data_IF_615401352222
#
_entry.id   IF_615401352222
#
_cell.length_a   1.000
_cell.length_b   1.000
_cell.length_c   1.000
_cell.angle_alpha   90.00
_cell.angle_beta   90.00
_cell.angle_gamma   90.00
#
_symmetry.space_group_name_H-M   'P 1'
#
loop_
_entity.id
_entity.type
_entity.pdbx_description
1 polymer ?
#
# COMPACT_ATOMS: atom_id res chain seq x y z
N UNK A 1 1.11 22.65 18.07
CA UNK A 1 1.79 21.56 18.67
C UNK A 1 1.80 20.13 17.86
N UNK A 2 0.57 19.83 16.76
CA UNK A 2 0.69 18.60 16.38
C UNK A 2 1.53 19.30 14.58
N UNK A 3 1.17 20.54 14.03
CA UNK A 3 2.59 21.22 12.80
C UNK A 3 3.75 20.93 13.58
N UNK A 4 4.26 21.70 14.69
CA UNK A 4 5.36 21.52 15.41
C UNK A 4 5.97 19.54 15.42
N UNK A 5 4.81 18.57 15.53
CA UNK A 5 5.56 17.07 16.23
C UNK A 5 5.70 16.85 14.34
N UNK A 6 4.50 17.38 13.79
CA UNK A 6 5.03 16.98 12.12
C UNK A 6 4.41 15.54 11.63
N UNK A 7 4.86 14.54 12.29
CA UNK A 7 4.87 13.14 12.16
C UNK A 7 4.85 12.41 14.18
N UNK A 8 3.93 10.98 13.89
CA UNK A 8 4.02 10.28 15.18
C UNK A 8 5.48 9.52 15.01
N UNK A 9 6.18 9.21 15.96
CA UNK A 9 7.24 8.92 15.91
C UNK A 9 7.18 7.38 16.60
N UNK A 10 7.64 5.41 16.13
CA UNK A 10 7.78 4.55 16.35
C UNK A 10 9.06 4.49 16.99
N UNK A 11 9.06 4.49 18.05
CA UNK A 11 10.12 3.26 18.65
C UNK A 11 9.74 1.79 19.28
N UNK A 12 10.85 0.98 19.28
CA UNK A 12 10.60 -0.44 19.37
C UNK A 12 9.50 -0.49 20.72
N UNK A 13 10.13 0.21 21.87
CA UNK A 13 9.10 0.43 23.18
C UNK A 13 7.82 0.71 23.07
N UNK A 14 8.36 1.86 22.65
CA UNK A 14 6.69 2.84 22.58
C UNK A 14 6.35 3.75 21.16
N UNK A 15 5.60 4.30 21.24
CA UNK A 15 5.11 5.72 20.69
C UNK A 15 5.16 6.91 21.08
N UNK A 16 5.71 7.95 20.47
CA UNK A 16 5.31 9.51 20.85
C UNK A 16 4.70 9.82 19.34
N UNK A 17 3.47 10.20 20.08
CA UNK A 17 1.84 10.67 19.53
C UNK A 17 2.13 12.07 18.73
N UNK A 18 1.87 12.14 17.72
CA UNK A 18 1.69 13.41 16.95
C UNK A 18 0.22 14.53 17.50
N UNK A 19 -0.45 13.47 18.20
CA UNK A 19 -1.74 13.98 19.11
C UNK A 19 -1.96 13.44 20.13
N UNK A 20 -3.07 14.25 21.05
CA UNK A 20 -2.62 13.60 22.21
C UNK A 20 -3.81 12.11 22.34
N UNK A 21 -3.39 11.45 22.97
CA UNK A 21 -3.54 9.97 22.94
C UNK A 21 -5.34 10.16 23.33
N UNK A 22 -6.39 10.71 23.71
CA UNK A 22 -7.49 10.60 23.66
C UNK A 22 -8.06 10.10 22.33
N UNK A 23 -7.43 11.36 21.00
CA UNK A 23 -7.91 11.46 19.87
C UNK A 23 -7.05 10.53 19.16
N UNK A 24 -6.03 10.01 19.36
CA UNK A 24 -5.16 8.78 18.84
C UNK A 24 -6.05 7.65 19.10
N UNK A 25 -6.36 7.47 20.36
CA UNK A 25 -6.88 5.67 20.67
C UNK A 25 -8.17 5.85 20.86
N UNK A 26 -8.94 6.69 21.20
CA UNK A 26 -10.58 6.59 21.30
C UNK A 26 -11.39 7.69 20.49
N UNK A 27 -10.83 8.67 20.16
CA UNK A 27 -11.80 9.63 19.54
C UNK A 27 -11.66 9.36 17.71
N UNK A 28 -10.64 9.29 16.91
CA UNK A 28 -10.24 9.39 15.97
C UNK A 28 -9.44 7.91 15.35
N UNK A 29 -9.62 7.17 16.79
CA UNK A 29 -9.44 5.67 16.04
C UNK A 29 -10.62 4.68 15.47
N UNK A 30 -10.87 4.19 14.07
CA UNK A 30 -11.56 3.47 13.89
C UNK A 30 -11.99 1.66 14.86
N UNK A 31 -12.32 2.00 16.02
CA UNK A 31 -12.40 0.57 16.84
C UNK A 31 -13.61 0.20 16.42
N UNK A 32 -13.55 -0.78 16.63
CA UNK A 32 -14.74 -1.94 15.83
C UNK A 32 -15.83 -1.31 16.93
N UNK A 33 -16.98 -1.81 16.07
CA UNK A 33 -18.36 -2.38 16.95
C UNK A 33 -18.92 -0.45 17.36
N UNK A 34 -18.64 0.25 16.83
CA UNK A 34 -18.09 1.86 17.41
C UNK A 34 -18.60 2.86 16.75
N UNK A 35 -19.05 3.62 16.33
CA UNK A 35 -19.49 4.78 15.20
C UNK A 35 -18.85 5.81 15.03
N UNK A 36 -18.20 5.80 14.03
CA UNK A 36 -17.01 7.14 13.97
C UNK A 36 -16.80 7.83 12.56
N UNK A 37 -16.76 9.16 12.58
CA UNK A 37 -16.34 9.90 12.14
C UNK A 37 -15.47 9.57 10.83
N UNK A 38 -14.97 9.35 9.55
CA UNK A 38 -14.63 9.47 8.87
C UNK A 38 -14.97 10.45 7.30
N UNK A 39 -13.47 10.19 6.83
CA UNK A 39 -13.72 10.96 5.52
C UNK A 39 -13.14 9.71 4.61
N UNK A 40 -13.98 9.51 3.21
CA UNK A 40 -14.10 8.18 2.40
C UNK A 40 -13.91 9.08 1.31
N UNK A 41 -13.13 7.65 0.72
CA UNK A 41 -12.91 7.33 -1.33
C UNK A 41 -13.63 6.27 -1.20
N UNK A 42 -14.64 5.92 -2.73
CA UNK A 42 -15.16 5.79 -2.57
C UNK A 42 -15.18 5.48 -4.73
N UNK A 43 -15.14 4.43 -4.81
CA UNK A 43 -14.59 3.64 -6.18
C UNK A 43 -15.13 2.49 -6.78
N UNK A 44 -15.17 2.67 -7.93
CA UNK A 44 -15.90 1.15 -8.77
C UNK A 44 -14.76 0.45 -9.50
N UNK A 45 -14.52 -0.58 -9.32
CA UNK A 45 -13.20 -1.64 -9.68
C UNK A 45 -13.86 -2.83 -11.01
N UNK A 46 -13.04 -2.82 -11.89
CA UNK A 46 -13.03 -4.53 -12.11
C UNK A 46 -12.01 -5.15 -10.88
N UNK A 47 -12.47 -6.83 -11.50
CA UNK A 47 -11.39 -7.73 -10.82
C UNK A 47 -10.08 -8.02 -11.01
N UNK A 48 -9.94 -6.77 -12.32
CA UNK A 48 -8.31 -6.99 -13.04
C UNK A 48 -7.19 -5.88 -12.21
N UNK A 49 -8.39 -4.99 -11.47
CA UNK A 49 -7.60 -3.84 -10.94
C UNK A 49 -8.01 -2.48 -11.49
N UNK A 50 -8.38 -2.80 -12.67
CA UNK A 50 -8.45 -1.32 -13.76
C UNK A 50 -9.97 -1.15 -12.64
N UNK A 51 -10.09 0.66 -13.11
CA UNK A 51 -11.09 1.45 -12.80
C UNK A 51 -12.19 1.38 -13.61
N UNK A 52 -13.54 0.93 -13.02
CA UNK A 52 -14.56 0.90 -14.07
C UNK A 52 -14.77 2.14 -15.08
N UNK A 53 -14.90 2.20 -16.35
CA UNK A 53 -14.83 3.54 -16.96
C UNK A 53 -16.42 3.72 -17.14
N UNK A 54 -16.95 4.57 -16.24
CA UNK A 54 -18.80 4.81 -16.61
C UNK A 54 -18.91 5.58 -17.95
N UNK A 55 -17.62 5.84 -18.47
CA UNK A 55 -17.66 7.01 -19.60
C UNK A 55 -18.20 6.41 -21.12
N UNK A 56 -17.66 5.16 -20.76
CA UNK A 56 -17.55 4.46 -22.01
C UNK A 56 -19.22 3.12 -21.82
N UNK A 57 -19.85 2.78 -20.80
CA UNK A 57 -21.29 2.70 -20.81
C UNK A 57 -22.39 3.62 -21.13
N UNK A 58 -22.19 5.10 -20.54
CA UNK A 58 -23.26 6.05 -21.43
C UNK A 58 -23.08 6.29 -23.06
N UNK A 59 -21.53 6.41 -23.13
CA UNK A 59 -21.26 5.92 -24.89
C UNK A 59 -21.73 5.05 -25.49
N UNK A 60 -21.97 3.95 -24.92
CA UNK A 60 -22.29 2.59 -25.53
C UNK A 60 -23.78 2.28 -25.64
N UNK A 61 -24.20 3.26 -25.03
CA UNK A 61 -26.02 3.74 -24.96
C UNK A 61 -26.01 5.09 -25.81
N UNK A 62 -25.11 6.05 -26.00
CA UNK A 62 -25.65 7.41 -27.05
C UNK A 62 -24.89 6.50 -28.11
N UNK A 63 -24.09 6.31 -28.83
CA UNK A 63 -23.42 6.02 -29.76
C UNK A 63 -23.89 5.14 -30.97
N UNK A 64 -25.50 5.52 -30.85
CA UNK A 64 -26.17 5.58 -31.79
C UNK A 64 -26.36 7.11 -33.10
N UNK A 65 -25.34 7.67 -32.17
CA UNK A 65 -25.55 9.71 -32.78
C UNK A 65 -23.95 10.08 -32.71
N UNK A 66 -23.65 10.47 -33.76
CA UNK A 66 -22.67 11.41 -34.07
C UNK A 66 -21.11 11.71 -33.61
N UNK A 67 -20.30 12.07 -34.27
CA UNK A 67 -19.19 12.55 -34.05
C UNK A 67 -18.62 13.98 -34.46
N UNK A 68 -17.89 14.36 -32.98
CA UNK A 68 -16.85 15.10 -33.72
C UNK A 68 -16.05 16.40 -32.63
N UNK A 69 -14.97 16.22 -32.69
CA UNK A 69 -13.32 16.83 -32.20
C UNK A 69 -13.77 18.05 -31.03
N UNK A 70 -13.19 18.49 -30.09
CA UNK A 70 -12.98 19.27 -28.35
C UNK A 70 -12.12 19.14 -28.29
N UNK A 71 -11.04 20.40 -27.90
CA UNK A 71 -10.49 20.00 -26.53
C UNK A 71 -10.80 19.66 -25.32
N UNK A 72 -10.30 18.51 -24.64
CA UNK A 72 -10.88 17.63 -23.37
C UNK A 72 -10.63 18.82 -22.37
N UNK A 73 -11.94 19.59 -21.64
CA UNK A 73 -11.87 20.12 -20.24
C UNK A 73 -12.50 19.11 -19.48
N UNK A 74 -11.40 18.56 -18.76
CA UNK A 74 -12.00 17.64 -17.62
C UNK A 74 -13.27 18.35 -17.06
N UNK A 75 -14.40 17.79 -16.98
CA UNK A 75 -15.77 18.16 -16.00
C UNK A 75 -15.90 16.84 -14.64
N UNK A 76 -15.63 17.18 -13.37
CA UNK A 76 -15.87 16.72 -12.19
C UNK A 76 -17.25 15.94 -12.26
N UNK A 77 -18.04 15.58 -13.50
CA UNK A 77 -18.87 14.13 -13.56
C UNK A 77 -18.10 13.17 -14.45
N UNK A 78 -16.55 13.28 -14.48
CA UNK A 78 -15.92 12.31 -15.43
C UNK A 78 -14.90 11.42 -14.38
N UNK A 79 -14.91 11.79 -13.23
CA UNK A 79 -14.08 11.27 -11.81
C UNK A 79 -15.01 9.91 -11.71
N UNK A 80 -14.71 8.18 -11.71
CA UNK A 80 -14.79 7.54 -11.05
C UNK A 80 -15.25 7.08 -9.88
N UNK A 81 -14.86 8.34 -9.00
CA UNK A 81 -14.18 8.31 -7.50
C UNK A 81 -15.17 9.70 -6.75
N UNK A 82 -16.21 8.93 -5.87
CA UNK A 82 -16.44 9.63 -4.73
C UNK A 82 -16.04 10.25 -3.31
N UNK A 83 -16.20 11.29 -3.16
CA UNK A 83 -15.18 11.97 -1.84
C UNK A 83 -16.35 12.89 -0.95
N UNK A 84 -16.32 12.25 0.46
CA UNK A 84 -17.05 12.74 1.17
C UNK A 84 -16.54 12.08 2.81
N UNK A 85 -17.33 13.30 3.48
CA UNK A 85 -17.12 12.85 5.20
C UNK A 85 -19.03 11.80 5.44
N UNK A 86 -18.15 11.06 5.95
CA UNK A 86 -19.10 9.73 6.57
C UNK A 86 -19.06 9.63 7.83
N UNK A 87 -19.93 8.68 8.62
CA UNK A 87 -20.13 8.00 9.51
C UNK A 87 -19.94 6.32 9.67
N UNK A 88 -19.28 5.71 9.82
CA UNK A 88 -18.50 4.56 9.53
C UNK A 88 -18.92 3.32 11.17
N UNK A 89 -19.04 2.64 10.94
CA UNK A 89 -19.19 1.28 12.04
C UNK A 89 -18.42 -0.08 11.61
N UNK A 90 -16.89 0.13 12.47
CA UNK A 90 -16.17 -1.06 11.92
C UNK A 90 -16.81 -2.75 11.93
N UNK A 91 -17.15 -3.47 11.50
CA UNK A 91 -17.21 -4.54 12.17
C UNK A 91 -16.79 -5.85 12.71
N UNK A 92 -15.00 -5.40 12.33
CA UNK A 92 -14.12 -6.49 13.03
C UNK A 92 -12.74 -5.67 12.22
N UNK A 93 -11.63 -6.12 13.55
CA UNK A 93 -10.54 -5.65 13.45
C UNK A 93 -9.99 -6.47 13.53
N UNK A 94 -9.20 -7.08 12.41
CA UNK A 94 -8.12 -7.92 12.08
C UNK A 94 -6.60 -7.28 12.05
N UNK A 95 -5.71 -8.30 12.37
CA UNK A 95 -4.21 -8.14 12.30
C UNK A 95 -4.15 -9.03 10.96
N UNK A 96 -3.15 -8.54 10.38
CA UNK A 96 -2.19 -9.19 8.93
C UNK A 96 -1.78 -10.61 9.38
N UNK A 97 -1.76 -11.48 10.74
CA UNK A 97 -2.00 -12.47 10.70
C UNK A 97 -3.09 -13.52 10.12
N UNK A 98 -4.04 -12.93 10.69
CA UNK A 98 -5.69 -12.92 10.73
C UNK A 98 -5.89 -12.87 9.41
N UNK A 99 -6.02 -11.89 8.68
CA UNK A 99 -6.18 -11.86 7.23
C UNK A 99 -5.37 -12.43 6.28
N UNK A 100 -4.51 -12.67 6.47
CA UNK A 100 -3.10 -13.93 5.18
C UNK A 100 -3.75 -15.07 5.81
N UNK A 101 -4.62 -15.34 6.90
CA UNK A 101 -5.14 -16.69 7.04
C UNK A 101 -6.71 -16.63 6.38
N UNK A 102 -7.28 -15.75 6.38
CA UNK A 102 -8.69 -15.87 5.38
C UNK A 102 -8.57 -15.95 4.07
N UNK A 103 -7.31 -15.32 3.68
CA UNK A 103 -6.51 -15.17 2.04
C UNK A 103 -6.41 -16.38 1.74
N UNK A 104 -5.25 -17.49 2.42
CA UNK A 104 -4.74 -18.73 2.37
C UNK A 104 -5.67 -19.93 2.85
N UNK A 105 -7.11 -19.54 3.02
CA UNK A 105 -7.79 -20.40 3.33
C UNK A 105 -7.99 -21.23 4.21
N UNK A 106 -7.07 -20.61 5.10
CA UNK A 106 -6.91 -21.31 6.45
C UNK A 106 -8.09 -21.52 7.15
N UNK A 107 -8.73 -20.42 7.72
CA UNK A 107 -10.23 -20.85 8.42
C UNK A 107 -11.56 -20.62 7.19
N UNK A 108 -12.55 -21.78 7.10
CA UNK A 108 -13.09 -22.07 6.20
C UNK A 108 -14.12 -22.17 7.37
N UNK A 109 -15.21 -21.36 7.14
CA UNK A 109 -16.44 -21.53 7.78
C UNK A 109 -16.50 -22.71 7.82
N UNK A 110 -17.32 -23.76 8.63
CA UNK A 110 -17.78 -25.40 8.75
C UNK A 110 -19.03 -25.51 7.80
N UNK A 111 -19.68 -24.85 7.18
CA UNK A 111 -20.78 -24.61 6.32
C UNK A 111 -20.35 -24.62 5.31
N UNK A 112 -19.32 -24.92 4.65
CA UNK A 112 -18.62 -25.29 3.04
C UNK A 112 -18.06 -26.11 3.15
N UNK A 113 -17.48 -27.40 3.38
CA UNK A 113 -17.53 -28.64 3.48
C UNK A 113 -17.79 -29.25 2.26
N UNK A 114 -17.50 -28.76 1.01
CA UNK A 114 -17.42 -30.02 -0.30
C UNK A 114 -16.30 -30.36 -0.82
N UNK A 115 -15.27 -31.13 -0.06
CA UNK A 115 -14.39 -31.67 -0.51
C UNK A 115 -13.76 -31.81 0.79
N UNK A 116 -12.79 -33.19 1.08
CA UNK A 116 -11.75 -34.25 1.62
C UNK A 116 -11.14 -33.18 3.22
N UNK A 117 -11.47 -31.70 3.56
CA UNK A 117 -10.75 -31.37 4.40
C UNK A 117 -11.55 -31.46 5.46
N UNK A 118 -10.87 -32.07 6.63
CA UNK A 118 -11.55 -32.48 8.00
C UNK A 118 -11.87 -31.43 8.59
N UNK A 119 -13.00 -30.75 9.05
CA UNK A 119 -13.17 -29.41 10.00
C UNK A 119 -12.11 -29.37 11.30
N UNK A 120 -12.34 -27.86 11.30
CA UNK A 120 -11.39 -27.34 12.09
C UNK A 120 -11.52 -27.36 13.54
N UNK A 121 -10.40 -28.02 14.58
CA UNK A 121 -11.09 -27.93 15.84
C UNK A 121 -11.38 -26.83 16.45
N UNK A 122 -12.05 -26.24 16.97
CA UNK A 122 -12.68 -24.79 17.89
C UNK A 122 -10.99 -24.75 18.44
N UNK A 123 -10.40 -24.98 19.05
CA UNK A 123 -9.18 -24.81 19.59
C UNK A 123 -8.19 -24.09 18.34
N UNK A 124 -8.25 -24.51 16.92
CA UNK A 124 -7.34 -24.16 15.50
C UNK A 124 -7.97 -23.21 15.19
N UNK A 125 -8.98 -22.82 15.47
CA UNK A 125 -10.30 -22.01 14.66
C UNK A 125 -9.10 -20.50 15.76
N UNK A 126 -9.92 -20.57 16.90
CA UNK A 126 -9.67 -20.17 18.13
C UNK A 126 -7.97 -19.09 17.54
N UNK A 127 -7.06 -19.57 17.33
CA UNK A 127 -5.75 -19.51 16.78
C UNK A 127 -5.79 -18.98 16.10
N UNK A 128 -6.12 -19.20 14.55
CA UNK A 128 -6.39 -18.82 13.04
C UNK A 128 -7.31 -17.41 13.11
N UNK A 129 -8.23 -17.34 13.86
CA UNK A 129 -8.65 -16.55 13.99
C UNK A 129 -9.04 -16.01 15.31
N UNK A 130 -9.40 -15.40 16.00
CA UNK A 130 -9.24 -14.83 17.90
C UNK A 130 -11.06 -14.56 17.56
N UNK A 131 -11.44 -14.94 18.60
CA UNK A 131 -13.16 -13.82 19.10
C UNK A 131 -13.07 -12.63 18.96
N UNK A 132 -11.58 -12.21 19.62
CA UNK A 132 -11.66 -10.96 19.62
C UNK A 132 -11.80 -9.98 18.36
N UNK A 133 -11.25 -10.63 17.06
CA UNK A 133 -11.10 -10.17 16.17
C UNK A 133 -12.36 -10.33 15.28
N UNK A 134 -13.18 -11.14 15.46
CA UNK A 134 -14.49 -11.57 14.90
C UNK A 134 -15.38 -10.74 14.52
N UNK A 135 -15.93 -10.85 13.16
CA UNK A 135 -17.04 -9.63 12.99
C UNK A 135 -18.56 -9.89 14.06
N UNK A 136 -18.77 -8.43 14.32
CA UNK A 136 -19.80 -8.19 15.49
C UNK A 136 -20.68 -7.19 13.87
N UNK A 137 -22.10 -7.13 15.09
CA UNK A 137 -23.03 -5.83 14.48
C UNK A 137 -23.73 -6.37 13.43
N UNK A 138 -23.96 -7.78 13.59
CA UNK A 138 -24.89 -8.71 12.54
C UNK A 138 -23.86 -9.12 11.42
N UNK A 139 -22.55 -8.61 11.01
CA UNK A 139 -21.81 -9.39 10.09
C UNK A 139 -21.35 -10.54 10.34
N UNK A 140 -21.44 -11.75 9.35
CA UNK A 140 -20.77 -13.26 9.77
C UNK A 140 -19.36 -13.28 9.24
N UNK A 141 -19.20 -14.27 9.50
CA UNK A 141 -17.39 -14.86 9.27
C UNK A 141 -17.45 -15.09 8.08
N UNK A 142 -18.03 -15.95 7.18
CA UNK A 142 -18.14 -15.84 5.59
C UNK A 142 -18.25 -14.48 4.83
N UNK A 143 -19.33 -13.84 5.26
CA UNK A 143 -19.39 -12.29 4.41
C UNK A 143 -17.89 -11.64 4.67
N UNK A 144 -16.46 -11.31 5.79
CA UNK A 144 -16.28 -11.01 6.21
C UNK A 144 -14.74 -11.49 5.29
N UNK A 145 -14.95 -12.62 5.49
CA UNK A 145 -13.63 -13.71 4.88
C UNK A 145 -13.56 -13.68 3.15
N UNK A 146 -15.06 -13.35 2.66
CA UNK A 146 -15.38 -13.05 1.34
C UNK A 146 -14.86 -11.71 0.80
N UNK A 147 -15.37 -10.88 1.28
CA UNK A 147 -14.67 -9.31 1.33
C UNK A 147 -13.26 -9.31 0.89
N UNK A 148 -12.86 -10.02 2.31
CA UNK A 148 -11.19 -9.99 1.99
C UNK A 148 -10.71 -10.81 1.16
N UNK A 149 -11.35 -11.82 0.61
CA UNK A 149 -10.82 -12.34 -0.62
C UNK A 149 -10.70 -11.95 -1.96
N UNK A 150 -12.03 -11.04 -1.76
CA UNK A 150 -12.36 -10.19 -3.14
C UNK A 150 -11.45 -8.58 -3.77
N UNK A 151 -11.09 -8.80 -2.13
CA UNK A 151 -10.55 -7.35 -1.75
C UNK A 151 -8.75 -7.48 -2.58
N UNK A 152 -8.34 -8.28 -1.24
CA UNK A 152 -6.98 -9.34 -1.97
C UNK A 152 -7.13 -9.56 -3.49
N UNK A 153 -7.83 -9.71 -4.29
CA UNK A 153 -7.74 -10.40 -5.56
C UNK A 153 -8.00 -9.43 -6.38
N UNK A 154 -8.72 -8.06 -6.19
CA UNK A 154 -8.09 -6.76 -6.51
C UNK A 154 -7.22 -6.09 -6.51
N UNK A 155 -6.37 -6.26 -5.44
CA UNK A 155 -5.28 -5.49 -5.28
C UNK A 155 -3.98 -6.05 -5.76
N UNK A 156 -4.05 -7.93 -5.66
CA UNK A 156 -3.29 -8.16 -6.84
C UNK A 156 -3.35 -7.77 -8.32
N UNK A 157 -4.59 -7.73 -8.65
CA UNK A 157 -4.19 -7.16 -10.22
C UNK A 157 -3.93 -5.81 -9.95
N UNK A 158 -4.27 -5.06 -9.30
CA UNK A 158 -3.60 -3.64 -9.12
C UNK A 158 -2.07 -3.22 -9.20
N UNK A 159 -1.55 -3.97 -8.01
CA UNK A 159 -0.60 -4.54 -8.21
C UNK A 159 0.20 -5.26 -9.18
N UNK A 160 -0.17 -5.93 -10.00
CA UNK A 160 0.58 -6.63 -10.93
C UNK A 160 0.40 -5.10 -11.91
N UNK A 161 -0.68 -4.59 -12.27
CA UNK A 161 -0.63 -2.99 -13.34
C UNK A 161 0.45 -2.06 -12.35
N UNK A 162 0.59 -2.16 -11.43
CA UNK A 162 1.56 -1.28 -11.13
C UNK A 162 3.00 -1.44 -11.32
N UNK A 163 3.49 -2.60 -11.54
CA UNK A 163 4.56 -3.03 -12.22
C UNK A 163 5.06 -2.95 -13.26
N UNK A 164 3.61 -3.73 -13.99
CA UNK A 164 3.80 -3.32 -15.15
C UNK A 164 4.21 -2.32 -15.57
N UNK A 165 3.42 -0.87 -15.09
CA UNK A 165 3.59 0.34 -15.72
C UNK A 165 5.07 1.27 -15.21
N UNK A 166 5.92 0.16 -14.18
CA UNK A 166 6.86 0.30 -13.97
C UNK A 166 7.39 1.07 -12.94
N UNK A 167 6.54 0.49 -12.20
CA UNK A 167 6.92 0.98 -10.33
C UNK A 167 8.36 0.23 -9.86
N UNK A 168 8.70 0.73 -8.53
CA UNK A 168 10.35 0.06 -8.29
C UNK A 168 9.70 -0.25 -6.87
N UNK A 169 9.85 -1.49 -6.42
CA UNK A 169 9.67 -1.81 -4.94
C UNK A 169 11.77 -2.32 -4.27
N UNK A 170 11.34 -1.66 -3.45
CA UNK A 170 13.07 -1.16 -3.04
C UNK A 170 12.42 -1.34 -1.00
N UNK A 171 12.54 -2.40 -0.76
CA UNK A 171 12.12 -2.58 0.63
C UNK A 171 13.48 -2.85 1.28
N UNK A 172 14.05 -2.44 2.22
CA UNK A 172 15.01 -2.53 3.26
C UNK A 172 14.67 -3.53 3.80
N UNK A 173 15.68 -4.02 4.39
CA UNK A 173 15.13 -5.07 5.74
C UNK A 173 15.00 -4.43 7.17
N UNK A 174 13.37 -4.52 7.59
CA UNK A 174 13.13 -4.33 8.67
C UNK A 174 13.07 -5.34 10.08
N UNK A 175 13.40 -4.95 11.18
CA UNK A 175 13.75 -5.89 11.98
C UNK A 175 12.54 -5.57 13.11
N UNK A 176 11.95 -6.88 13.02
CA UNK A 176 11.29 -6.92 14.63
C UNK A 176 11.38 -7.32 15.81
N UNK A 177 11.19 -6.81 16.92
CA UNK A 177 11.98 -7.43 17.90
C UNK A 177 10.59 -7.79 19.10
N UNK A 178 11.02 -9.19 19.62
CA UNK A 178 9.70 -9.39 20.91
C UNK A 178 10.30 -8.98 22.17
N UNK A 179 9.36 -8.04 22.89
CA UNK A 179 10.01 -7.68 24.31
C UNK A 179 9.16 -8.69 25.57
N UNK A 180 10.33 -8.69 26.19
CA UNK A 180 10.09 -9.56 27.15
C UNK A 180 8.98 -8.72 28.17
N UNK A 181 7.64 -9.39 28.52
CA UNK A 181 6.77 -8.27 29.21
C UNK A 181 7.02 -7.69 30.69
N UNK A 182 7.78 -8.94 31.19
CA UNK A 182 8.42 -8.37 32.38
C UNK A 182 9.37 -7.55 33.10
N UNK A 183 10.70 -7.42 31.85
CA UNK A 183 11.66 -6.90 31.74
C UNK A 183 12.08 -5.45 31.13
N UNK A 184 11.00 -6.11 29.80
CA UNK A 184 11.16 -4.48 28.62
C UNK A 184 12.55 -4.65 27.73
N UNK A 185 13.10 -5.88 27.61
CA UNK A 185 14.22 -5.98 27.05
C UNK A 185 13.66 -6.97 25.67
N UNK A 186 14.54 -6.99 24.71
CA UNK A 186 13.86 -7.47 23.49
C UNK A 186 14.76 -9.08 24.00
N UNK A 187 14.18 -10.13 23.93
CA UNK A 187 14.26 -11.69 23.76
C UNK A 187 14.77 -12.12 22.84
N UNK A 188 13.90 -11.54 21.85
CA UNK A 188 14.29 -12.08 19.55
C UNK A 188 14.44 -10.99 18.84
N UNK A 189 14.92 -11.22 18.22
CA UNK A 189 14.85 -10.23 16.60
C UNK A 189 14.62 -10.89 15.72
N UNK A 190 14.14 -10.34 14.92
CA UNK A 190 14.01 -11.54 13.28
C UNK A 190 13.37 -10.02 12.65
N UNK A 191 13.35 -10.76 10.96
CA UNK A 191 12.52 -9.75 9.81
C UNK A 191 11.37 -10.02 10.16
N UNK A 192 10.75 -8.23 9.03
CA UNK A 192 9.10 -8.78 9.14
C UNK A 192 8.61 -8.83 8.38
N UNK A 193 7.84 -10.14 7.61
CA UNK A 193 7.52 -10.41 6.77
C UNK A 193 6.83 -9.99 6.51
N UNK A 194 6.84 -9.28 4.89
CA UNK A 194 5.73 -8.60 4.18
C UNK A 194 5.25 -9.44 3.14
N UNK A 195 3.60 -10.06 3.73
CA UNK A 195 2.79 -10.77 3.04
C UNK A 195 1.89 -10.31 2.54
N UNK A 196 0.53 -11.33 1.62
CA UNK A 196 -0.06 -11.11 0.50
C UNK A 196 -0.90 -9.53 1.44
N UNK A 197 -1.68 -9.94 2.86
CA UNK A 197 -2.23 -9.15 3.70
C UNK A 197 -1.83 -7.48 3.88
N UNK A 198 -0.49 -7.44 3.64
CA UNK A 198 0.40 -6.37 3.71
C UNK A 198 -0.14 -5.85 2.60
N UNK A 199 0.60 -6.36 1.52
CA UNK A 199 0.45 -5.79 -0.30
C UNK A 199 -1.02 -5.13 0.18
N UNK A 200 -2.30 -6.09 0.26
CA UNK A 200 -3.70 -5.83 0.12
C UNK A 200 -3.72 -4.61 0.53
N UNK A 201 -3.65 -4.24 1.41
CA UNK A 201 -3.76 -2.77 2.49
C UNK A 201 -3.30 -1.65 1.24
N UNK A 202 -1.71 -1.91 1.06
CA UNK A 202 -0.69 -0.75 0.53
C UNK A 202 -1.35 -0.55 -0.72
N UNK A 203 -1.97 -1.04 -1.85
CA UNK A 203 -3.02 -1.01 -2.78
C UNK A 203 -3.76 -0.15 -2.87
N UNK A 204 -4.30 -0.60 -1.43
CA UNK A 204 -5.78 0.61 -1.56
C UNK A 204 -5.67 2.04 -1.29
N UNK A 205 -4.43 2.13 -0.43
CA UNK A 205 -4.10 3.26 0.16
C UNK A 205 -3.20 3.86 -0.67
N UNK A 206 -2.36 3.15 -1.51
CA UNK A 206 -1.45 4.00 -2.36
C UNK A 206 -2.83 4.30 -4.07
N UNK A 207 -3.57 3.90 -3.99
CA UNK A 207 -4.99 4.21 -4.25
C UNK A 207 -5.52 5.56 -4.25
N UNK A 208 -5.72 5.47 -2.73
CA UNK A 208 -6.95 6.48 -2.62
C UNK A 208 -5.89 7.90 -2.24
N UNK A 209 -4.50 7.28 -2.08
CA UNK A 209 -3.31 9.04 -1.98
C UNK A 209 -3.38 9.33 -3.19
N UNK A 210 -3.32 8.45 -4.31
CA UNK A 210 -3.19 8.66 -5.68
C UNK A 210 -4.53 9.69 -5.98
N UNK A 211 -5.56 9.32 -6.11
CA UNK A 211 -6.98 10.26 -6.41
C UNK A 211 -7.25 11.25 -5.79
N UNK A 212 -6.62 11.33 -4.26
CA UNK A 212 -7.06 12.72 -3.56
C UNK A 212 -5.84 13.92 -3.83
N UNK A 213 -4.66 13.24 -4.73
CA UNK A 213 -3.66 13.81 -5.00
C UNK A 213 -4.17 14.81 -6.29
N UNK A 214 -4.88 14.12 -7.08
CA UNK A 214 -5.69 14.58 -8.33
C UNK A 214 -6.71 15.39 -7.73
N UNK A 215 -7.49 15.37 -6.61
CA UNK A 215 -8.26 15.96 -6.68
C UNK A 215 -7.56 17.57 -6.31
N UNK A 216 -6.41 17.31 -5.72
CA UNK A 216 -5.88 18.51 -4.78
C UNK A 216 -5.71 19.38 -6.08
N UNK A 217 -4.99 18.82 -6.88
CA UNK A 217 -4.29 19.48 -8.08
C UNK A 217 -5.48 20.37 -9.13
N UNK A 218 -6.48 19.65 -9.15
CA UNK A 218 -7.96 20.16 -9.55
C UNK A 218 -8.65 21.18 -9.20
N UNK A 219 -8.86 21.23 -7.85
CA UNK A 219 -9.54 21.79 -6.70
C UNK A 219 -9.42 22.66 -5.64
N UNK A 220 -8.34 22.59 -5.45
CA UNK A 220 -7.28 23.39 -4.40
C UNK A 220 -6.79 24.62 -5.23
N UNK A 221 -6.88 25.57 -4.02
CA UNK A 221 -6.23 27.26 -4.86
C UNK A 221 -4.81 27.01 -5.49
N UNK A 222 -4.99 27.72 -6.51
CA UNK A 222 -3.78 27.52 -7.38
C UNK A 222 -2.35 27.32 -6.67
N UNK A 223 -1.59 26.55 -7.00
CA UNK A 223 -0.46 26.02 -6.38
C UNK A 223 -0.31 25.81 -4.97
N UNK A 224 -1.88 25.70 -4.34
CA UNK A 224 -1.60 25.45 -2.72
C UNK A 224 -1.90 23.72 -2.53
N UNK A 225 -1.87 23.02 -4.27
CA UNK A 225 -1.78 21.47 -3.34
C UNK A 225 -0.80 20.95 -2.77
N UNK A 226 -1.11 19.90 -1.59
CA UNK A 226 0.36 19.79 -1.20
C UNK A 226 0.35 18.22 -1.69
N UNK A 227 1.56 18.04 -2.27
CA UNK A 227 1.69 17.04 -3.03
C UNK A 227 3.24 16.14 -2.10
N UNK A 228 3.35 14.71 -2.66
CA UNK A 228 5.01 13.99 -2.32
C UNK A 228 5.43 13.46 -3.62
N UNK A 229 6.10 14.07 -4.09
CA UNK A 229 7.28 13.56 -4.79
C UNK A 229 8.55 13.02 -4.59
N UNK A 230 9.19 12.33 -5.47
CA UNK A 230 10.85 11.18 -5.55
C UNK A 230 11.14 11.51 -6.71
N UNK A 231 12.13 12.54 -6.14
CA UNK A 231 13.26 12.31 -7.70
C UNK A 231 14.13 10.90 -7.56
N UNK A 232 14.52 11.01 -9.11
CA UNK A 232 15.22 10.01 -9.40
C UNK A 232 16.86 9.77 -8.68
N UNK A 233 17.48 9.00 -8.94
CA UNK A 233 18.64 8.35 -7.78
C UNK A 233 19.59 9.40 -8.42
N UNK A 234 20.45 9.58 -7.69
CA UNK A 234 21.94 10.49 -7.98
C UNK A 234 22.64 9.96 -8.78
N UNK A 235 22.41 9.92 -10.36
CA UNK A 235 23.24 9.38 -11.21
C UNK A 235 24.74 8.71 -11.15
N UNK A 236 25.35 9.88 -11.05
CA UNK A 236 26.80 9.15 -10.17
C UNK A 236 26.97 8.14 -8.87
N UNK A 237 26.20 8.52 -8.19
CA UNK A 237 26.16 7.02 -7.07
C UNK A 237 25.41 5.83 -7.67
N UNK A 238 24.20 5.97 -8.39
CA UNK A 238 24.39 4.74 -8.78
C UNK A 238 24.73 4.20 -10.06
N UNK A 239 25.60 5.17 -11.01
CA UNK A 239 26.81 4.07 -12.01
C UNK A 239 27.77 3.35 -11.00
N UNK A 240 28.37 3.75 -10.02
CA UNK A 240 29.32 3.02 -9.23
C UNK A 240 28.40 2.06 -8.53
N UNK A 241 27.32 1.97 -8.16
CA UNK A 241 26.38 0.88 -7.86
C UNK A 241 26.66 -0.33 -9.07
N UNK A 242 25.69 0.20 -10.19
CA UNK A 242 25.69 -0.38 -11.26
C UNK A 242 27.31 -1.41 -11.71
N UNK A 243 28.40 -0.58 -11.83
CA UNK A 243 29.49 -0.72 -11.99
C UNK A 243 30.09 -2.08 -10.90
N UNK A 244 29.57 -1.91 -9.14
CA UNK A 244 30.24 -2.86 -8.28
C UNK A 244 29.54 -4.03 -8.71
N UNK A 245 28.28 -3.61 -8.54
CA UNK A 245 27.07 -5.05 -9.32
C UNK A 245 28.14 -6.25 -10.45
N UNK A 246 27.63 -5.36 -11.46
CA UNK A 246 28.53 -6.12 -12.54
C UNK A 246 30.30 -6.50 -12.09
N UNK A 247 31.13 -6.18 -12.24
CA UNK A 247 32.47 -6.00 -11.36
C UNK A 247 32.40 -7.42 -10.47
N UNK A 248 31.78 -7.27 -9.54
CA UNK A 248 31.90 -8.37 -8.11
C UNK A 248 30.89 -9.54 -7.99
N UNK A 249 29.83 -9.00 -8.13
CA UNK A 249 28.57 -10.42 -8.52
C UNK A 249 28.49 -10.85 -9.89
N UNK A 250 28.75 -10.31 -11.17
CA UNK A 250 28.79 -10.79 -12.38
C UNK A 250 27.12 -10.17 -12.91
N UNK A 251 26.82 -9.75 -12.12
CA UNK A 251 25.03 -9.18 -12.67
C UNK A 251 25.02 -8.03 -13.61
N UNK A 252 24.15 -8.19 -14.78
CA UNK A 252 23.72 -6.67 -15.13
C UNK A 252 22.81 -6.08 -14.89
N UNK A 253 22.77 -5.09 -13.91
CA UNK A 253 21.69 -4.13 -13.50
C UNK A 253 21.62 -2.66 -14.35
N UNK A 254 20.08 -2.72 -15.02
CA UNK A 254 19.88 -1.31 -15.82
C UNK A 254 19.40 -0.34 -15.18
N UNK A 255 19.74 0.79 -14.36
CA UNK A 255 19.07 1.78 -13.62
C UNK A 255 18.56 3.39 -14.39
N UNK A 256 18.38 2.87 -15.87
CA UNK A 256 17.96 3.75 -16.60
C UNK A 256 16.46 4.44 -16.68
N UNK A 257 15.66 3.53 -16.18
CA UNK A 257 14.70 3.73 -15.20
C UNK A 257 14.13 2.97 -14.19
N UNK A 258 12.74 3.74 -13.55
CA UNK A 258 12.33 2.70 -12.41
C UNK A 258 11.72 1.23 -12.71
N UNK A 259 11.60 1.02 -13.98
CA UNK A 259 10.63 0.07 -14.65
C UNK A 259 12.20 -0.98 -14.77
N UNK A 260 13.29 -0.33 -15.78
CA UNK A 260 14.30 -1.33 -15.92
C UNK A 260 15.16 -1.88 -14.76
N UNK A 261 14.99 -0.62 -13.89
CA UNK A 261 16.27 -1.08 -12.37
C UNK A 261 15.34 -2.58 -11.78
N UNK A 262 13.62 -2.38 -11.74
CA UNK A 262 12.74 -3.40 -11.14
C UNK A 262 13.08 -5.02 -12.05
N UNK A 263 13.00 -4.29 -13.45
CA UNK A 263 13.20 -5.53 -14.27
C UNK A 263 14.48 -6.50 -13.72
N UNK A 264 15.53 -5.59 -13.63
CA UNK A 264 17.07 -6.37 -13.60
C UNK A 264 16.93 -6.82 -12.16
N UNK A 265 15.90 -6.10 -11.34
CA UNK A 265 16.13 -6.73 -9.99
C UNK A 265 15.48 -8.47 -9.76
N UNK A 266 14.40 -8.26 -10.54
CA UNK A 266 13.61 -9.27 -10.93
C UNK A 266 13.89 -10.72 -11.30
N UNK A 267 15.17 -10.33 -12.56
CA UNK A 267 15.91 -11.05 -13.10
C UNK A 267 17.08 -11.82 -12.74
N UNK A 268 18.27 -11.11 -11.95
CA UNK A 268 18.63 -11.41 -10.86
C UNK A 268 18.53 -12.23 -9.35
N UNK A 269 17.10 -11.92 -9.41
CA UNK A 269 16.44 -12.79 -8.01
C UNK A 269 16.40 -14.33 -8.70
N UNK A 270 15.61 -14.34 -10.04
CA UNK A 270 15.32 -15.82 -10.80
C UNK A 270 17.14 -16.74 -10.80
N UNK A 271 17.89 -15.84 -11.40
CA UNK A 271 19.03 -16.22 -11.85
C UNK A 271 20.08 -16.98 -9.98
N UNK A 272 19.88 -16.23 -9.27
CA UNK A 272 20.46 -16.49 -7.69
C UNK A 272 19.55 -17.62 -7.13
N UNK A 273 18.14 -18.00 -7.89
CA UNK A 273 17.70 -19.13 -6.78
C UNK A 273 17.51 -19.96 -7.69
N UNK A 274 18.00 -20.33 -8.95
CA UNK A 274 18.71 -21.22 -10.05
C UNK A 274 19.17 -22.05 -9.51
N UNK A 275 20.38 -21.74 -8.74
CA UNK A 275 21.68 -22.03 -8.36
C UNK A 275 21.90 -22.43 -6.72
N UNK A 276 20.71 -22.34 -6.01
CA UNK A 276 20.82 -23.03 -4.87
C UNK A 276 20.38 -24.00 -4.68
N UNK A 277 20.70 -25.07 -4.95
CA UNK A 277 20.06 -26.50 -4.93
C UNK A 277 19.50 -27.52 -3.83
N UNK A 278 19.04 -26.54 -2.81
CA UNK A 278 18.07 -27.03 -1.96
C UNK A 278 16.77 -26.68 -1.66
N UNK A 279 15.99 -28.22 -1.91
CA UNK A 279 14.66 -28.18 -2.51
C UNK A 279 14.04 -27.88 -1.20
N UNK A 280 13.46 -26.36 -0.53
CA UNK A 280 12.59 -26.27 0.48
C UNK A 280 11.99 -24.94 -0.27
N UNK A 281 10.69 -25.31 -0.57
CA UNK A 281 9.46 -24.45 -1.03
C UNK A 281 9.49 -23.01 -0.01
N UNK A 282 10.37 -22.04 -0.32
CA UNK A 282 9.83 -20.39 0.22
C UNK A 282 10.70 -19.51 -0.84
N UNK A 283 9.74 -18.43 -1.06
CA UNK A 283 10.08 -17.33 -2.13
C UNK A 283 11.17 -16.70 -0.66
N UNK A 284 11.97 -16.89 -0.34
CA UNK A 284 12.99 -16.72 -0.05
C UNK A 284 14.01 -15.21 -0.79
N UNK A 285 14.05 -14.24 -0.77
CA UNK A 285 15.27 -13.28 -1.26
C UNK A 285 16.66 -13.82 -0.96
N UNK A 286 17.64 -14.03 -2.06
CA UNK A 286 18.98 -14.20 -1.71
C UNK A 286 19.54 -13.47 -0.83
N UNK A 287 20.67 -13.53 -0.12
CA UNK A 287 21.44 -12.97 0.57
C UNK A 287 22.31 -11.74 -0.51
N UNK A 288 22.37 -12.11 -1.61
CA UNK A 288 22.80 -11.24 -3.12
C UNK A 288 21.71 -10.45 -3.34
N UNK A 289 20.91 -10.50 -3.45
CA UNK A 289 19.79 -9.75 -4.31
C UNK A 289 19.88 -8.83 -2.63
N UNK A 290 19.54 -9.42 -1.66
CA UNK A 290 19.06 -8.57 -0.36
C UNK A 290 20.51 -6.97 -0.36
N UNK A 291 21.83 -7.58 -0.51
CA UNK A 291 22.86 -6.48 -0.53
C UNK A 291 22.94 -5.66 -1.79
N UNK A 292 22.25 -6.08 -2.77
CA UNK A 292 22.23 -5.27 -4.13
C UNK A 292 20.73 -4.29 -3.73
N UNK A 293 19.70 -4.99 -3.54
CA UNK A 293 18.67 -3.95 -2.82
C UNK A 293 19.27 -2.87 -1.80
N UNK A 294 20.18 -3.05 -0.49
CA UNK A 294 20.53 -1.78 0.34
C UNK A 294 21.25 -1.31 -0.60
N UNK A 295 22.47 -1.76 -1.20
CA UNK A 295 23.30 -0.77 -1.71
C UNK A 295 22.64 0.18 -2.69
N UNK A 296 21.26 -0.34 -3.71
CA UNK A 296 20.76 0.88 -4.58
C UNK A 296 20.21 1.71 -3.67
N UNK A 297 19.85 1.58 -2.74
CA UNK A 297 19.15 2.74 -1.13
C UNK A 297 20.02 3.63 -1.45
N UNK A 298 21.35 3.54 -1.13
CA UNK A 298 22.22 4.49 -1.04
C UNK A 298 22.16 5.64 -2.03
N UNK A 299 22.49 5.80 -3.64
CA UNK A 299 22.05 6.56 -4.17
C UNK A 299 20.97 7.57 -4.63
N UNK A 300 19.84 6.36 -3.88
CA UNK A 300 17.69 6.96 -3.81
C UNK A 300 17.81 7.99 -3.36
N UNK A 301 17.22 8.97 -3.95
CA UNK A 301 16.56 10.41 -2.98
C UNK A 301 15.43 10.20 -2.03
N UNK A 302 15.63 10.77 -0.54
CA UNK A 302 14.40 10.85 -0.24
C UNK A 302 13.41 11.19 -1.04
N UNK A 303 11.61 10.84 -0.54
CA UNK A 303 11.16 11.82 -0.82
C UNK A 303 9.97 12.76 -0.01
N UNK A 304 9.96 13.68 -0.63
CA UNK A 304 9.84 14.97 0.06
C UNK A 304 8.21 15.37 -0.15
N UNK A 305 7.69 16.36 0.85
CA UNK A 305 6.86 17.19 0.19
C UNK A 305 7.02 18.49 -0.23
N UNK A 306 5.91 18.78 -1.19
CA UNK A 306 5.99 20.39 -2.01
C UNK A 306 4.98 20.68 -2.24
N UNK A 307 4.74 22.11 -2.43
CA UNK A 307 3.59 22.86 -2.90
C UNK A 307 3.54 22.94 -4.01
N UNK A 308 2.64 22.87 -5.04
CA UNK A 308 2.15 22.37 -6.61
C UNK A 308 2.80 23.86 -6.99
N UNK A 309 2.60 24.76 -6.34
CA UNK A 309 2.98 26.14 -6.81
C UNK A 309 5.00 26.52 -7.01
N UNK A 310 5.44 25.83 -6.52
CA UNK A 310 6.61 25.91 -5.72
C UNK A 310 7.50 25.50 -7.18
N UNK A 311 6.96 24.45 -7.88
CA UNK A 311 7.60 23.48 -8.98
C UNK A 311 7.03 23.30 -9.80
N UNK A 312 7.79 23.14 -11.35
CA UNK A 312 7.39 22.63 -12.25
C UNK A 312 6.15 21.56 -12.58
N UNK A 313 5.63 21.02 -13.05
CA UNK A 313 4.59 20.01 -13.13
C UNK A 313 5.30 18.53 -13.31
N UNK A 314 6.39 18.52 -14.39
CA UNK A 314 7.36 17.41 -14.41
C UNK A 314 7.93 16.86 -13.56
N UNK A 315 7.64 17.77 -12.18
CA UNK A 315 8.79 17.56 -10.88
C UNK A 315 8.02 16.88 -9.85
N UNK A 316 6.91 16.77 -9.96
CA UNK A 316 5.76 16.60 -9.21
C UNK A 316 5.72 14.69 -9.54
N UNK A 317 6.63 14.28 -10.18
CA UNK A 317 6.59 12.59 -10.55
C UNK A 317 7.31 12.10 -8.90
N UNK A 318 6.84 10.59 -8.61
CA UNK A 318 6.78 9.90 -7.65
C UNK A 318 7.96 8.76 -8.33
N UNK A 319 9.57 8.60 -8.79
CA UNK A 319 10.23 8.07 -9.55
C UNK A 319 9.88 5.97 -9.12
N UNK A 320 9.53 6.31 -7.65
CA UNK A 320 9.63 4.68 -7.46
C UNK A 320 8.09 4.14 -7.48
N UNK A 321 7.40 5.00 -7.27
CA UNK A 321 5.56 4.10 -7.38
C UNK A 321 5.36 4.82 -9.10
N UNK A 322 6.42 5.18 -9.65
CA UNK A 322 6.37 5.56 -11.74
C UNK A 322 5.12 6.32 -11.88
N UNK A 323 4.56 7.24 -11.07
CA UNK A 323 3.39 8.21 -11.24
C UNK A 323 3.61 9.66 -10.91
N UNK A 324 2.61 10.37 -12.08
CA UNK A 324 2.86 11.89 -12.28
C UNK A 324 2.88 12.74 -10.81
N UNK A 325 1.98 12.18 -10.01
CA UNK A 325 1.39 12.57 -8.92
C UNK A 325 1.37 12.34 -7.85
N UNK A 326 1.39 12.47 -6.07
CA UNK A 326 1.01 11.53 -5.19
C UNK A 326 1.18 12.26 -4.15
N UNK A 327 0.04 11.89 -2.84
CA UNK A 327 0.24 13.10 -1.39
C UNK A 327 -0.23 11.61 -0.71
N UNK A 328 0.23 12.19 0.63
CA UNK A 328 -0.72 10.94 1.77
C UNK A 328 -1.93 12.36 2.39
N UNK A 329 -2.63 11.21 2.42
CA UNK A 329 -4.10 11.70 2.86
C UNK A 329 -4.71 10.38 3.70
N UNK A 330 -4.42 8.87 3.99
CA UNK A 330 -4.69 7.85 4.67
C UNK A 330 -4.38 7.76 6.58
N UNK A 331 -3.60 8.97 7.00
CA UNK A 331 -3.00 8.60 8.07
C UNK A 331 -2.85 9.89 8.91
N UNK A 332 -4.22 10.40 8.99
CA UNK A 332 -3.98 12.10 9.98
C UNK A 332 -3.56 11.81 11.25
N UNK A 333 -4.42 10.38 11.67
CA UNK A 333 -3.80 10.61 13.20
C UNK A 333 -2.37 10.56 13.12
N UNK A 334 -1.34 10.17 12.50
CA UNK A 334 0.20 10.07 12.85
C UNK A 334 0.71 10.81 12.00
N UNK A 335 0.76 11.50 10.88
CA UNK A 335 1.17 12.51 9.71
C UNK A 335 0.30 13.88 9.23
N UNK A 336 0.90 15.38 9.95
CA UNK A 336 0.24 16.23 9.46
C UNK A 336 0.37 16.57 8.25
N UNK A 337 0.97 15.84 7.29
CA UNK A 337 0.78 16.32 5.89
C UNK A 337 -0.55 15.67 5.41
N UNK A 338 -0.94 14.71 5.82
CA UNK A 338 -2.44 14.56 6.14
C UNK A 338 -3.66 14.75 5.82
N UNK A 339 -3.23 15.86 7.55
CA UNK A 339 -4.30 16.51 7.81
C UNK A 339 -4.54 17.95 7.63
N UNK A 340 -3.61 18.26 6.64
CA UNK A 340 -3.30 19.52 6.17
C UNK A 340 -4.37 19.19 4.52
N UNK A 341 -3.75 17.55 3.92
CA UNK A 341 -4.89 17.34 2.56
C UNK A 341 -6.21 17.04 2.89
N UNK A 342 -6.47 16.64 4.25
CA UNK A 342 -7.65 16.52 4.53
C UNK A 342 -8.89 17.71 4.89
N UNK A 343 -7.63 18.92 4.63
CA UNK A 343 -8.39 20.47 4.88
C UNK A 343 -8.90 20.60 3.79
N UNK A 344 -7.77 20.71 2.76
CA UNK A 344 -7.34 21.40 1.42
C UNK A 344 -8.63 20.30 0.48
#
# INVERSE_FOLDING_TARGET
EAAHRATTVYLVDRTIPMLPRPLCEIACSLNENVDRLAFSCVWIMNLDGTLMDTINNKQRQQQSKESKGGKKTFRDEDCNVWYGKTVIRSCARLDYDTAQNIIDEKVIPSAVTSGSNRPLTEQKFEELWPKARRPTGGHTLQEVASDVRLLHKVAMGRRKLRFDNGALALHGMKLAFRLNETTGIPDLCGTYPIRDSNRLVEEYMLLANYWVAQRLITHAPKGMALLRHHAPPVERGMDVIVNAVRESLGYELNASSSKMLHRSLVEIGKQTSSTSSSSTNCSAETLELQCINEMIMTPMCPADYIMSGDFPEEEWRHFALNIPYYTHFTSPIRRYADVMVHRL
#
